data_IF_621757102396
#
_entry.id   IF_621757102396
#
_cell.length_a   1.000
_cell.length_b   1.000
_cell.length_c   1.000
_cell.angle_alpha   90.00
_cell.angle_beta   90.00
_cell.angle_gamma   90.00
#
_symmetry.space_group_name_H-M   'P 1'
#
loop_
_entity.id
_entity.type
_entity.pdbx_description
1 polymer ?
#
# COMPACT_ATOMS: atom_id res chain seq x y z
N UNK A 1 11.41 -82.25 0.67
CA UNK A 1 10.64 -82.55 1.40
C UNK A 1 10.93 -81.88 2.85
N UNK A 2 9.79 -81.03 3.30
CA UNK A 2 9.80 -80.24 4.57
C UNK A 2 11.22 -79.32 4.94
N UNK A 3 11.03 -78.31 4.93
CA UNK A 3 10.20 -77.20 6.35
C UNK A 3 10.95 -76.81 7.47
N UNK A 4 11.36 -76.37 8.32
CA UNK A 4 10.42 -74.94 8.34
C UNK A 4 11.26 -73.90 9.48
N UNK A 5 11.60 -72.58 9.26
CA UNK A 5 11.36 -71.47 10.21
C UNK A 5 11.95 -71.82 11.94
N UNK A 6 12.35 -70.28 12.28
CA UNK A 6 12.01 -69.27 12.42
C UNK A 6 13.21 -68.88 13.14
N UNK A 7 13.72 -67.47 13.42
CA UNK A 7 13.85 -66.73 14.96
C UNK A 7 14.89 -65.12 14.20
N UNK A 8 14.38 -64.11 14.08
CA UNK A 8 14.13 -63.19 15.02
C UNK A 8 15.56 -62.08 15.48
N UNK A 9 15.12 -61.24 14.80
CA UNK A 9 14.90 -59.52 15.03
C UNK A 9 16.04 -58.67 15.48
N UNK A 10 16.92 -57.69 14.80
CA UNK A 10 17.56 -56.86 15.73
C UNK A 10 17.42 -55.65 14.62
N UNK A 11 16.45 -55.02 14.94
CA UNK A 11 15.88 -53.34 14.19
C UNK A 11 16.78 -52.31 15.72
N UNK A 12 17.12 -51.58 15.01
CA UNK A 12 18.13 -49.80 15.83
C UNK A 12 16.66 -49.20 15.66
N UNK A 13 15.95 -48.85 16.81
CA UNK A 13 16.16 -47.46 17.34
C UNK A 13 16.57 -46.34 17.39
N UNK A 14 16.23 -45.36 17.02
CA UNK A 14 16.35 -43.76 17.61
C UNK A 14 15.69 -43.09 17.72
N UNK A 15 14.91 -43.48 19.20
CA UNK A 15 14.46 -41.44 20.51
C UNK A 15 13.70 -40.84 20.01
N UNK A 16 12.22 -41.23 20.39
CA UNK A 16 11.73 -40.49 21.12
C UNK A 16 11.92 -39.93 22.33
N UNK A 17 12.54 -38.45 22.34
CA UNK A 17 12.26 -38.05 23.87
C UNK A 17 10.65 -37.32 24.08
N UNK A 18 10.19 -37.93 25.41
CA UNK A 18 9.10 -36.85 26.33
C UNK A 18 9.21 -37.27 26.99
N UNK A 19 9.24 -36.00 28.38
CA UNK A 19 8.36 -36.07 29.46
C UNK A 19 8.44 -34.82 29.89
N UNK A 20 7.37 -34.07 30.12
CA UNK A 20 6.97 -33.33 30.87
C UNK A 20 7.24 -33.01 32.67
N UNK A 21 7.23 -31.89 33.14
CA UNK A 21 6.47 -31.66 34.48
C UNK A 21 6.42 -30.23 35.28
N UNK A 22 6.04 -29.65 35.83
CA UNK A 22 5.13 -28.74 36.21
C UNK A 22 6.08 -27.52 37.13
N UNK A 23 5.93 -26.18 37.28
CA UNK A 23 5.33 -25.28 38.56
C UNK A 23 4.64 -24.13 38.21
N UNK A 24 4.02 -24.24 39.62
CA UNK A 24 3.08 -22.83 39.80
C UNK A 24 3.49 -22.02 40.48
N UNK A 25 3.26 -21.00 40.36
CA UNK A 25 3.37 -19.90 41.43
C UNK A 25 2.54 -18.21 41.36
N UNK A 26 1.62 -18.04 42.11
CA UNK A 26 1.72 -16.72 42.37
C UNK A 26 1.02 -15.31 42.01
N UNK A 27 -0.30 -15.01 41.58
CA UNK A 27 -0.61 -13.73 42.28
C UNK A 27 -0.15 -12.26 41.51
N UNK A 28 -0.60 -11.59 40.86
CA UNK A 28 -1.28 -10.17 40.69
C UNK A 28 -0.17 -8.98 40.70
N UNK A 29 -1.07 -7.63 40.31
CA UNK A 29 -2.26 -7.46 39.49
C UNK A 29 -1.70 -6.20 38.66
N UNK A 30 -2.32 -5.88 37.47
CA UNK A 30 -2.23 -4.53 36.65
C UNK A 30 -3.36 -4.45 35.54
N UNK A 31 -4.14 -3.12 35.85
CA UNK A 31 -4.66 -2.79 34.24
C UNK A 31 -3.99 -2.19 33.73
N UNK A 32 -4.31 -1.88 32.51
CA UNK A 32 -5.06 -0.68 31.33
C UNK A 32 -5.05 -0.87 30.21
N UNK A 33 -6.34 0.01 29.63
CA UNK A 33 -6.65 -0.21 28.49
C UNK A 33 -6.48 -0.38 27.33
N UNK A 34 -6.53 -0.62 25.94
CA UNK A 34 -6.53 0.26 24.75
C UNK A 34 -8.15 0.35 23.83
N UNK A 35 -8.30 1.31 24.01
CA UNK A 35 -9.63 1.67 23.54
C UNK A 35 -9.96 1.97 21.85
N UNK A 36 -10.59 0.17 21.14
CA UNK A 36 -11.13 0.63 19.67
C UNK A 36 -11.44 1.58 19.03
N UNK A 37 -10.79 2.53 18.42
CA UNK A 37 -11.53 3.74 17.73
C UNK A 37 -11.36 3.29 16.30
N UNK A 38 -12.75 3.16 15.61
CA UNK A 38 -13.26 2.81 14.58
C UNK A 38 -13.71 3.76 14.09
N UNK A 39 -12.83 5.08 13.43
CA UNK A 39 -13.19 6.28 12.70
C UNK A 39 -14.10 5.55 11.51
N UNK A 40 -14.73 5.14 11.13
CA UNK A 40 -15.33 5.13 9.46
C UNK A 40 -15.61 5.98 8.97
N UNK A 41 -15.10 6.88 8.61
CA UNK A 41 -16.10 8.17 7.62
C UNK A 41 -16.31 7.61 6.38
N UNK A 42 -17.43 7.30 6.03
CA UNK A 42 -18.24 7.66 4.63
C UNK A 42 -18.10 8.61 4.27
N UNK A 43 -18.01 9.26 2.93
CA UNK A 43 -18.01 10.42 2.42
C UNK A 43 -18.81 10.19 1.29
N UNK A 44 -20.13 10.25 1.27
CA UNK A 44 -21.47 10.43 0.23
C UNK A 44 -21.46 11.19 -0.21
N UNK A 45 -20.98 11.13 -1.73
CA UNK A 45 -20.97 12.82 -2.50
C UNK A 45 -22.25 11.85 -3.51
N UNK A 46 -23.14 12.97 -3.62
CA UNK A 46 -24.26 13.02 -4.20
C UNK A 46 -24.39 14.07 -4.98
N UNK A 47 -23.84 13.81 -6.47
CA UNK A 47 -24.12 15.22 -7.41
C UNK A 47 -25.81 14.89 -8.38
N UNK A 48 -26.58 15.78 -8.00
CA UNK A 48 -27.43 16.49 -8.51
C UNK A 48 -27.39 17.78 -9.26
N UNK A 49 -27.57 17.48 -10.68
CA UNK A 49 -27.79 18.47 -11.39
C UNK A 49 -29.10 19.35 -11.26
N UNK A 50 -29.24 20.43 -11.22
CA UNK A 50 -30.47 21.15 -12.02
C UNK A 50 -30.22 22.76 -12.24
N UNK A 51 -30.91 23.08 -13.27
CA UNK A 51 -31.09 24.45 -13.54
C UNK A 51 -31.31 25.70 -12.90
N UNK A 52 -30.60 26.88 -12.79
CA UNK A 52 -31.18 28.30 -13.01
C UNK A 52 -32.73 28.19 -12.90
N UNK A 53 -33.44 29.61 -11.89
CA UNK A 53 -33.13 30.78 -12.06
C UNK A 53 -32.72 31.85 -11.30
N UNK A 54 -32.20 33.02 -11.05
CA UNK A 54 -32.39 34.14 -10.67
C UNK A 54 -32.39 34.30 -9.14
N UNK A 55 -31.31 35.43 -8.97
CA UNK A 55 -31.43 36.17 -7.40
C UNK A 55 -31.96 37.69 -7.43
N UNK A 56 -33.44 37.63 -6.97
CA UNK A 56 -34.29 39.34 -6.46
C UNK A 56 -33.43 39.66 -5.34
N UNK A 57 -32.69 41.06 -5.51
CA UNK A 57 -32.43 41.65 -4.56
C UNK A 57 -33.24 42.50 -3.99
N UNK A 58 -33.20 42.30 -1.98
CA UNK A 58 -34.19 43.07 -1.48
C UNK A 58 -33.98 44.78 -1.73
N UNK A 59 -35.05 45.69 -2.17
CA UNK A 59 -34.62 47.23 -2.25
C UNK A 59 -35.16 47.59 -0.94
N UNK A 60 -34.59 49.02 -0.67
CA UNK A 60 -34.83 49.29 1.34
C UNK A 60 -35.93 50.34 1.35
N UNK A 61 -36.89 49.61 1.56
CA UNK A 61 -38.20 50.78 1.89
C UNK A 61 -37.59 52.14 2.53
N UNK A 62 -38.29 53.43 2.24
CA UNK A 62 -38.15 54.46 3.05
C UNK A 62 -38.44 54.76 4.13
N UNK A 63 -38.09 55.38 5.35
CA UNK A 63 -39.13 55.97 6.67
C UNK A 63 -39.13 55.62 7.46
N UNK A 64 -37.61 56.04 8.64
CA UNK A 64 -37.81 56.31 9.65
C UNK A 64 -37.02 57.20 9.94
N UNK A 65 -36.78 58.36 10.28
CA UNK A 65 -35.78 59.71 10.77
C UNK A 65 -35.56 58.69 12.70
N UNK A 66 -34.18 58.91 12.53
CA UNK A 66 -33.51 59.11 14.10
C UNK A 66 -32.36 60.24 13.55
N UNK A 67 -32.70 61.09 13.41
CA UNK A 67 -32.16 62.39 13.76
C UNK A 67 -31.09 62.43 15.63
N UNK A 68 -30.01 62.73 15.57
CA UNK A 68 -29.60 62.91 16.91
C UNK A 68 -28.58 64.34 16.53
N UNK A 69 -28.74 65.08 16.96
CA UNK A 69 -28.20 66.39 16.76
C UNK A 69 -26.61 66.30 17.38
N UNK A 70 -25.87 67.65 16.46
CA UNK A 70 -24.66 67.44 16.57
C UNK A 70 -24.03 68.05 18.03
N UNK A 71 -24.57 68.57 19.28
CA UNK A 71 -24.40 69.13 20.43
C UNK A 71 -24.19 67.83 21.96
N UNK A 72 -24.83 66.83 20.98
CA UNK A 72 -24.76 66.15 21.90
C UNK A 72 -23.82 64.66 22.35
N UNK A 73 -22.12 65.41 22.12
CA UNK A 73 -20.84 64.06 21.97
C UNK A 73 -19.85 65.37 22.72
N UNK A 74 -19.20 64.71 24.02
CA UNK A 74 -18.26 65.31 25.06
C UNK A 74 -16.87 65.49 23.67
N UNK A 75 -16.44 66.54 23.27
CA UNK A 75 -15.66 66.63 22.64
C UNK A 75 -14.42 67.46 23.44
N UNK A 76 -14.17 66.03 23.71
CA UNK A 76 -12.57 66.15 24.47
C UNK A 76 -11.32 66.63 23.57
N UNK A 77 -11.16 67.98 23.74
CA UNK A 77 -9.64 69.20 23.03
C UNK A 77 -8.82 67.54 22.67
N UNK A 78 -8.46 67.07 21.85
CA UNK A 78 -7.48 66.44 21.21
C UNK A 78 -6.56 67.68 20.15
N UNK A 79 -5.47 67.81 21.37
CA UNK A 79 -4.28 68.74 21.27
C UNK A 79 -4.11 69.13 19.63
N UNK A 80 -3.63 69.87 18.25
CA UNK A 80 -2.99 69.81 17.30
C UNK A 80 -1.52 69.06 17.22
N UNK A 81 -1.57 67.98 16.91
CA UNK A 81 -0.31 67.19 16.44
C UNK A 81 0.35 67.85 14.85
N UNK A 82 1.12 68.25 14.81
CA UNK A 82 2.26 68.74 13.64
C UNK A 82 2.11 67.85 12.82
N UNK A 83 1.66 67.65 11.67
CA UNK A 83 2.04 66.75 10.56
C UNK A 83 2.67 67.07 9.88
N UNK A 84 3.97 66.24 10.13
CA UNK A 84 5.17 66.82 9.34
C UNK A 84 5.15 65.35 7.97
N UNK A 85 4.78 66.35 6.70
CA UNK A 85 4.91 65.44 5.45
C UNK A 85 6.20 65.52 5.13
N UNK A 86 6.78 64.96 5.24
CA UNK A 86 7.96 64.16 4.43
C UNK A 86 7.94 64.38 3.31
N UNK A 87 8.65 64.92 2.37
CA UNK A 87 8.46 65.64 0.98
C UNK A 87 9.89 65.10 0.61
N UNK A 88 10.50 64.12 0.65
CA UNK A 88 11.07 63.42 -0.76
C UNK A 88 11.58 61.76 -0.62
N UNK A 89 11.33 61.10 -1.22
CA UNK A 89 12.67 60.19 -1.70
C UNK A 89 11.60 59.41 -2.78
N UNK A 90 12.08 60.39 -4.36
CA UNK A 90 12.20 59.73 -5.65
C UNK A 90 13.76 58.90 -5.69
N UNK A 91 13.42 57.23 -5.06
CA UNK A 91 15.14 56.33 -5.36
C UNK A 91 13.83 55.14 -5.44
N UNK A 92 13.71 54.21 -6.51
CA UNK A 92 13.09 53.67 -7.24
C UNK A 92 12.53 52.74 -5.91
N UNK A 93 11.11 52.58 -5.97
CA UNK A 93 10.62 51.23 -5.59
C UNK A 93 10.46 50.25 -7.19
N UNK A 94 11.58 49.51 -6.93
CA UNK A 94 11.87 48.39 -7.64
C UNK A 94 11.34 47.22 -6.19
N UNK A 95 10.25 46.96 -6.55
CA UNK A 95 9.85 45.64 -5.37
C UNK A 95 10.72 44.90 -5.60
N UNK A 96 11.52 43.91 -4.55
CA UNK A 96 12.43 43.24 -5.51
C UNK A 96 11.07 41.96 -5.90
N UNK A 97 11.74 41.67 -6.25
CA UNK A 97 10.91 40.21 -7.21
C UNK A 97 10.57 39.19 -6.09
N UNK A 98 9.04 38.72 -5.63
CA UNK A 98 9.15 38.24 -4.87
C UNK A 98 10.32 37.20 -4.24
N UNK A 99 10.74 36.59 -3.53
CA UNK A 99 11.81 35.48 -3.86
C UNK A 99 10.90 34.47 -4.20
N UNK A 100 11.11 33.63 -4.97
CA UNK A 100 11.10 32.71 -6.18
C UNK A 100 10.70 31.53 -5.40
N UNK A 101 9.50 30.56 -4.80
CA UNK A 101 9.06 29.66 -4.29
C UNK A 101 9.09 28.26 -5.06
N UNK A 102 9.86 28.40 -6.02
CA UNK A 102 10.05 27.53 -7.19
C UNK A 102 10.71 25.92 -6.16
N UNK A 103 10.80 26.11 -5.20
CA UNK A 103 11.24 25.46 -3.67
C UNK A 103 9.54 24.15 -3.94
N UNK A 104 8.38 24.32 -4.70
CA UNK A 104 7.12 23.43 -4.10
C UNK A 104 7.23 22.70 -5.61
N UNK A 105 7.92 22.53 -6.55
CA UNK A 105 7.76 21.57 -7.89
C UNK A 105 9.01 20.97 -8.30
N UNK A 106 10.15 20.67 -7.53
CA UNK A 106 11.31 20.08 -8.03
C UNK A 106 11.71 18.96 -6.16
N UNK A 107 11.32 17.60 -7.03
CA UNK A 107 11.57 17.10 -6.14
C UNK A 107 13.46 17.25 -5.68
N UNK A 108 12.92 17.15 -3.79
CA UNK A 108 14.44 17.46 -3.31
C UNK A 108 15.30 16.41 -3.49
N UNK A 109 15.01 15.30 -3.22
CA UNK A 109 15.29 14.01 -3.30
C UNK A 109 15.58 13.57 -5.25
N UNK A 110 16.40 12.56 -5.49
CA UNK A 110 16.53 11.70 -6.27
C UNK A 110 15.86 10.67 -6.37
N UNK A 111 15.14 10.61 -7.75
CA UNK A 111 14.25 9.23 -7.67
C UNK A 111 15.30 8.15 -8.42
N UNK A 112 15.45 7.01 -8.09
CA UNK A 112 16.14 6.13 -8.55
C UNK A 112 14.87 5.40 -9.85
N UNK A 113 15.22 6.22 -11.37
CA UNK A 113 14.84 6.17 -12.40
C UNK A 113 15.15 4.32 -12.88
N UNK A 114 16.33 3.81 -12.74
CA UNK A 114 16.76 2.39 -12.84
C UNK A 114 16.08 1.62 -12.33
N UNK A 115 15.35 0.41 -13.39
CA UNK A 115 14.55 -0.59 -12.68
C UNK A 115 15.67 -1.93 -12.00
N UNK A 116 15.12 -2.33 -11.15
CA UNK A 116 15.44 -3.52 -10.65
C UNK A 116 16.10 -4.95 -12.07
N UNK A 117 17.36 -5.41 -11.73
CA UNK A 117 17.33 -6.62 -12.62
C UNK A 117 16.18 -7.11 -12.75
N UNK A 118 15.52 -7.73 -11.63
CA UNK A 118 14.52 -8.85 -12.02
C UNK A 118 13.32 -7.89 -12.31
N UNK A 119 13.05 -6.69 -12.86
CA UNK A 119 11.91 -5.94 -12.85
C UNK A 119 11.16 -6.83 -13.72
N UNK A 120 11.38 -7.39 -14.73
CA UNK A 120 10.94 -8.33 -16.31
C UNK A 120 10.03 -9.51 -15.19
N UNK A 121 10.62 -10.19 -14.85
CA UNK A 121 10.09 -11.19 -14.09
C UNK A 121 9.32 -10.88 -13.01
N UNK A 122 9.58 -9.85 -12.38
CA UNK A 122 8.18 -9.02 -11.34
C UNK A 122 7.06 -8.96 -11.80
N UNK A 123 7.35 -8.50 -13.23
CA UNK A 123 6.34 -7.79 -13.63
C UNK A 123 4.94 -9.17 -14.60
N UNK A 124 6.08 -10.29 -14.99
CA UNK A 124 5.21 -11.30 -14.89
C UNK A 124 4.30 -12.24 -13.86
N UNK A 125 5.11 -12.13 -12.56
CA UNK A 125 4.56 -12.58 -11.88
C UNK A 125 3.29 -12.04 -10.98
N UNK A 126 3.38 -10.15 -10.96
CA UNK A 126 2.69 -9.34 -10.72
C UNK A 126 1.22 -9.51 -11.69
N UNK A 127 1.09 -9.66 -13.09
CA UNK A 127 -0.14 -9.88 -13.90
C UNK A 127 0.00 -11.50 -13.74
N UNK A 128 0.51 -12.36 -12.70
CA UNK A 128 -0.21 -13.85 -12.27
C UNK A 128 -0.81 -13.35 -11.18
N UNK A 129 -0.63 -13.34 -10.21
CA UNK A 129 -0.89 -12.80 -9.00
C UNK A 129 -2.24 -12.04 -8.95
N UNK A 130 -2.69 -10.41 -10.08
CA UNK A 130 -3.76 -10.08 -10.39
C UNK A 130 -4.81 -11.30 -10.92
N UNK A 131 -4.37 -12.00 -11.87
CA UNK A 131 -5.02 -13.17 -12.38
C UNK A 131 -6.18 -14.00 -11.25
N UNK A 132 -5.20 -14.36 -10.28
CA UNK A 132 -5.24 -15.47 -9.40
C UNK A 132 -6.34 -14.57 -8.32
N UNK A 133 -6.33 -12.91 -8.11
CA UNK A 133 -6.94 -11.92 -7.57
C UNK A 133 -8.39 -11.80 -8.11
N UNK A 134 -8.75 -12.66 -9.33
CA UNK A 134 -10.41 -12.06 -10.26
C UNK A 134 -10.35 -13.75 -10.26
N UNK A 135 -12.33 -13.59 -10.98
CA UNK A 135 -12.61 -14.64 -12.18
C UNK A 135 -11.85 -14.68 -12.79
N UNK A 136 -10.72 -15.45 -13.23
CA UNK A 136 -10.07 -15.83 -14.30
C UNK A 136 -10.24 -17.08 -15.27
N UNK A 137 -11.42 -17.06 -15.97
CA UNK A 137 -12.14 -18.65 -16.67
C UNK A 137 -12.30 -19.64 -16.09
N UNK A 138 -11.57 -20.66 -16.49
CA UNK A 138 -11.45 -21.80 -15.62
C UNK A 138 -10.13 -22.09 -14.99
N UNK A 139 -10.31 -22.78 -13.98
CA UNK A 139 -9.07 -23.36 -12.79
C UNK A 139 -7.49 -23.46 -14.19
N UNK A 140 -8.52 -24.72 -14.63
CA UNK A 140 -7.40 -25.37 -15.92
C UNK A 140 -6.53 -24.00 -16.26
N UNK A 141 -7.46 -23.15 -17.05
CA UNK A 141 -7.03 -21.82 -17.60
C UNK A 141 -5.78 -21.52 -17.02
N UNK A 142 -6.40 -20.81 -15.78
CA UNK A 142 -5.07 -20.36 -14.99
C UNK A 142 -3.98 -21.07 -14.50
N UNK A 143 -4.45 -22.56 -14.37
CA UNK A 143 -3.53 -22.89 -13.81
C UNK A 143 -2.44 -23.67 -15.18
N UNK A 144 -2.70 -23.82 -16.49
CA UNK A 144 -2.09 -23.39 -17.54
C UNK A 144 -1.11 -21.54 -17.78
N UNK A 145 -1.79 -20.62 -17.28
CA UNK A 145 -1.33 -19.94 -17.59
C UNK A 145 -0.02 -19.76 -16.48
N UNK A 146 -0.46 -20.04 -15.19
CA UNK A 146 0.87 -19.90 -14.68
C UNK A 146 1.99 -21.13 -14.74
N UNK A 147 2.15 -21.80 -15.36
CA UNK A 147 2.73 -23.13 -16.24
C UNK A 147 3.77 -21.96 -16.86
N UNK A 148 2.93 -21.33 -18.13
CA UNK A 148 3.25 -20.65 -19.17
C UNK A 148 4.38 -19.18 -18.41
N UNK A 149 3.76 -18.66 -17.25
CA UNK A 149 4.37 -17.37 -16.39
C UNK A 149 5.77 -18.28 -16.04
N UNK A 150 5.75 -19.28 -15.12
CA UNK A 150 7.09 -19.79 -14.22
C UNK A 150 7.97 -20.20 -15.27
N UNK A 151 7.66 -20.77 -17.01
CA UNK A 151 8.75 -21.00 -17.47
C UNK A 151 9.28 -19.64 -18.48
N UNK A 152 8.06 -18.70 -18.38
CA UNK A 152 9.12 -17.86 -19.44
C UNK A 152 9.94 -16.82 -18.17
N UNK A 153 9.67 -16.71 -16.64
CA UNK A 153 10.32 -16.56 -15.62
C UNK A 153 11.69 -17.15 -15.20
N UNK A 154 12.18 -18.59 -15.41
CA UNK A 154 13.11 -19.22 -15.81
C UNK A 154 13.90 -18.71 -17.08
N UNK A 155 13.22 -18.35 -18.25
CA UNK A 155 13.65 -18.03 -19.24
C UNK A 155 14.44 -16.35 -19.28
N UNK A 156 14.19 -15.74 -18.51
CA UNK A 156 14.68 -14.45 -18.07
C UNK A 156 15.66 -14.30 -17.07
N UNK A 157 15.59 -15.45 -16.43
CA UNK A 157 16.58 -15.12 -15.02
C UNK A 157 17.39 -16.13 -15.62
N UNK A 158 17.61 -17.20 -16.30
CA UNK A 158 18.94 -17.16 -17.20
C UNK A 158 19.74 -16.80 -18.15
N UNK A 159 18.94 -15.56 -18.71
CA UNK A 159 19.25 -14.39 -19.64
C UNK A 159 20.08 -13.59 -18.84
N UNK A 160 19.74 -13.08 -17.54
CA UNK A 160 20.65 -12.30 -16.69
C UNK A 160 21.51 -13.31 -15.53
N UNK A 161 21.68 -14.40 -16.01
CA UNK A 161 23.09 -15.42 -15.68
C UNK A 161 23.80 -15.19 -16.83
N UNK A 162 23.46 -15.67 -18.05
CA UNK A 162 23.82 -15.12 -19.10
C UNK A 162 24.74 -13.92 -19.35
N UNK A 163 24.15 -12.91 -18.86
CA UNK A 163 24.75 -11.78 -18.93
C UNK A 163 25.42 -11.90 -17.74
N UNK A 164 25.81 -12.11 -16.50
CA UNK A 164 26.57 -11.80 -15.53
C UNK A 164 25.92 -10.98 -14.63
N UNK A 165 24.41 -10.41 -14.80
CA UNK A 165 23.81 -9.82 -13.64
C UNK A 165 23.56 -9.59 -12.10
N UNK A 166 23.04 -11.61 -12.52
CA UNK A 166 22.52 -12.34 -11.68
C UNK A 166 23.56 -12.91 -10.71
N UNK A 167 23.57 -13.72 -10.11
CA UNK A 167 24.08 -14.79 -9.13
C UNK A 167 23.60 -16.06 -9.32
N UNK A 168 23.86 -16.98 -10.00
CA UNK A 168 23.05 -18.60 -10.38
C UNK A 168 22.17 -18.75 -8.26
N UNK A 169 22.98 -18.32 -7.62
CA UNK A 169 22.35 -18.94 -6.34
C UNK A 169 21.09 -18.27 -6.42
N UNK A 170 21.11 -17.22 -6.97
CA UNK A 170 19.55 -16.24 -6.72
C UNK A 170 18.52 -16.78 -7.52
N UNK A 171 18.54 -17.24 -9.03
CA UNK A 171 18.21 -18.10 -9.74
C UNK A 171 17.84 -19.39 -9.20
N UNK A 172 18.40 -19.98 -8.63
CA UNK A 172 17.87 -21.36 -7.81
C UNK A 172 17.01 -20.82 -6.75
N UNK A 173 17.43 -19.86 -6.07
CA UNK A 173 16.57 -19.72 -5.36
C UNK A 173 14.85 -19.21 -6.27
N UNK A 174 14.91 -18.39 -6.72
CA UNK A 174 13.42 -18.31 -7.28
C UNK A 174 13.13 -19.54 -8.08
N UNK A 175 14.18 -20.53 -8.87
CA UNK A 175 12.97 -21.41 -9.45
C UNK A 175 13.00 -22.82 -8.29
N UNK A 176 12.86 -22.19 -7.54
CA UNK A 176 12.51 -23.22 -6.37
C UNK A 176 11.38 -22.70 -5.61
N UNK A 177 10.93 -21.25 -5.61
CA UNK A 177 9.72 -20.92 -5.21
C UNK A 177 8.60 -20.71 -6.62
N UNK A 178 8.82 -20.42 -7.95
CA UNK A 178 8.10 -21.07 -8.85
C UNK A 178 7.62 -22.41 -8.50
N UNK A 179 8.51 -23.16 -8.40
CA UNK A 179 8.22 -24.32 -8.44
C UNK A 179 6.70 -25.10 -7.82
N UNK A 180 7.19 -24.69 -6.48
CA UNK A 180 6.27 -24.45 -5.22
C UNK A 180 4.56 -23.90 -5.82
N UNK A 181 4.96 -22.27 -6.05
CA UNK A 181 3.94 -22.15 -6.83
C UNK A 181 2.90 -23.23 -7.72
N UNK A 182 3.82 -23.76 -9.54
CA UNK A 182 3.06 -24.55 -10.23
C UNK A 182 2.26 -25.43 -9.48
N UNK A 183 2.91 -26.09 -8.77
CA UNK A 183 2.80 -26.92 -7.01
C UNK A 183 1.08 -27.00 -6.70
N UNK A 184 1.08 -25.64 -6.36
CA UNK A 184 0.14 -24.86 -5.84
C UNK A 184 -1.14 -24.93 -6.35
N UNK A 185 -1.11 -24.57 -7.83
CA UNK A 185 -1.84 -24.18 -9.00
C UNK A 185 -2.11 -25.53 -9.57
N UNK A 186 -1.36 -26.56 -9.67
CA UNK A 186 -1.82 -28.00 -9.70
C UNK A 186 -3.36 -28.06 -8.86
N UNK A 187 -3.06 -28.10 -7.47
CA UNK A 187 -3.95 -28.24 -6.57
C UNK A 187 -5.30 -27.39 -6.74
N UNK A 188 -4.83 -25.56 -7.00
CA UNK A 188 -5.94 -25.30 -7.59
C UNK A 188 -6.84 -25.78 -8.76
N UNK A 189 -6.35 -26.26 -10.07
CA UNK A 189 -6.80 -27.59 -10.81
C UNK A 189 -6.98 -28.49 -10.47
N UNK A 190 -7.08 -29.22 -9.38
CA UNK A 190 -7.72 -30.03 -8.71
C UNK A 190 -8.82 -30.22 -7.89
N UNK A 191 -8.90 -28.80 -7.26
CA UNK A 191 -10.17 -28.07 -6.42
C UNK A 191 -11.42 -28.32 -7.00
N UNK A 192 -12.18 -29.03 -6.61
CA UNK A 192 -13.46 -29.48 -7.07
C UNK A 192 -14.77 -28.81 -6.54
N UNK A 193 -14.53 -28.30 -5.04
CA UNK A 193 -15.06 -27.73 -3.79
C UNK A 193 -14.94 -25.79 -4.08
N UNK A 194 -15.80 -25.08 -3.89
CA UNK A 194 -15.58 -23.47 -3.96
C UNK A 194 -14.40 -23.29 -2.54
N UNK A 195 -15.11 -23.89 -1.22
CA UNK A 195 -14.04 -23.50 -0.30
C UNK A 195 -12.72 -23.55 -0.17
N UNK A 196 -12.13 -25.05 -0.61
CA UNK A 196 -11.13 -25.56 -0.84
C UNK A 196 -10.23 -24.65 -1.46
N UNK A 197 -11.30 -24.35 -3.07
CA UNK A 197 -10.27 -23.46 -4.10
C UNK A 197 -9.94 -22.06 -2.94
N UNK A 198 -11.01 -21.52 -2.57
CA UNK A 198 -10.55 -20.47 -2.62
C UNK A 198 -9.08 -20.05 -1.37
N UNK A 199 -9.00 -21.06 -0.54
CA UNK A 199 -7.97 -21.57 -0.03
C UNK A 199 -6.59 -21.86 -0.73
N UNK A 200 -6.85 -22.18 -1.78
CA UNK A 200 -5.35 -23.11 -2.60
C UNK A 200 -4.87 -21.43 -3.08
N UNK A 201 -5.71 -20.77 -3.72
CA UNK A 201 -5.65 -19.82 -4.42
C UNK A 201 -5.24 -18.81 -3.53
N UNK A 202 -5.42 -18.46 -2.39
CA UNK A 202 -4.85 -17.77 -1.37
C UNK A 202 -3.19 -17.95 -1.17
N UNK A 203 -3.25 -19.36 -0.79
CA UNK A 203 -1.73 -20.30 -0.52
C UNK A 203 -0.92 -19.67 -2.03
N UNK A 204 -1.40 -20.14 -3.15
CA UNK A 204 -0.61 -19.68 -4.66
C UNK A 204 -0.45 -18.52 -4.58
N UNK A 205 -1.17 -17.05 -4.48
CA UNK A 205 -0.88 -15.92 -3.93
C UNK A 205 0.32 -15.78 -3.29
N UNK A 206 0.32 -16.04 -2.15
CA UNK A 206 1.01 -15.96 -1.21
C UNK A 206 2.70 -16.59 -1.64
N UNK A 207 2.65 -17.69 -2.57
CA UNK A 207 3.46 -17.84 -3.00
C UNK A 207 4.07 -17.08 -4.12
N UNK A 208 3.19 -16.43 -5.38
CA UNK A 208 3.68 -15.59 -6.12
C UNK A 208 4.26 -14.32 -5.52
N UNK A 209 3.88 -13.63 -4.28
CA UNK A 209 4.09 -12.57 -3.88
C UNK A 209 5.48 -12.85 -3.50
N UNK A 210 6.03 -14.29 -2.52
CA UNK A 210 7.57 -14.34 -2.58
C UNK A 210 8.21 -14.58 -3.51
N UNK A 211 7.53 -15.00 -4.42
CA UNK A 211 8.49 -15.38 -6.05
C UNK A 211 8.96 -13.82 -6.26
N UNK A 212 7.54 -13.11 -6.21
CA UNK A 212 8.10 -11.38 -6.74
C UNK A 212 9.30 -10.73 -5.54
N UNK A 213 8.96 -11.11 -4.40
CA UNK A 213 9.93 -10.61 -3.25
C UNK A 213 11.49 -11.33 -3.77
N UNK A 214 11.85 -12.34 -4.11
CA UNK A 214 12.94 -12.81 -4.49
C UNK A 214 13.22 -12.27 -5.90
N UNK A 215 12.22 -11.83 -6.80
CA UNK A 215 13.24 -11.31 -7.76
C UNK A 215 13.18 -10.18 -7.84
N UNK A 216 12.89 -9.12 -6.89
CA UNK A 216 13.26 -7.76 -6.53
C UNK A 216 14.49 -7.80 -6.00
N UNK A 217 14.75 -8.84 -5.17
CA UNK A 217 16.39 -9.15 -4.76
C UNK A 217 17.73 -9.11 -5.19
N UNK A 218 17.43 -9.42 -6.76
CA UNK A 218 18.37 -9.49 -8.00
C UNK A 218 19.55 -8.37 -8.01
#
# INVERSE_FOLDING_TARGET
MASSALQLLCHPNPLHQTLLHPNQTLAYPSSVLVHHLSCQKHFTIKCTSNSTPQPDFPTPSPNSETTISPDKFPIEKRRKSEIIHDRKSRTGLVKPEPQNFEIGWKRTKPIPLEKPKGYVIMDFLEKLEGLMGREFGSTELLAKAGEIVAERAREEAEVLVEEGKVEERMVTELSRVLKLMEMDLAMVKAAVKEETLGERLEQAKARCRQAILVANSF
#
